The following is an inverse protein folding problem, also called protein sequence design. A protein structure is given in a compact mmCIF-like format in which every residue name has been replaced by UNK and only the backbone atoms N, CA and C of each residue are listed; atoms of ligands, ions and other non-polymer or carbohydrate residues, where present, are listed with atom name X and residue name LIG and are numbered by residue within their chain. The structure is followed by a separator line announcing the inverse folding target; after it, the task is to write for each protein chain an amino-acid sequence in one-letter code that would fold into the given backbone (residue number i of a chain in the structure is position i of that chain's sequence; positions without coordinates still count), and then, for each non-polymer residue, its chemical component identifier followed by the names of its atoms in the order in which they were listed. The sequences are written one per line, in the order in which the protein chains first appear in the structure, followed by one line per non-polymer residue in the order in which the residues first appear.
data_IF_096079101261
#
_entry.id   IF_096079101261
#
_cell.length_a   1.000
_cell.length_b   1.000
_cell.length_c   1.000
_cell.angle_alpha   90.00
_cell.angle_beta   90.00
_cell.angle_gamma   90.00
#
_symmetry.space_group_name_H-M   'P 1'
#
loop_
_entity.id
_entity.type
_entity.pdbx_description
1 polymer ?
#
# COMPACT_ATOMS: atom_id res chain seq x y z
N UNK A 1 -32.70 31.00 64.83
CA UNK A 1 -33.19 30.21 63.73
C UNK A 1 -32.95 31.14 62.15
N UNK A 2 -31.43 31.06 62.53
CA UNK A 2 -30.90 31.70 60.69
C UNK A 2 -30.44 30.47 60.37
N UNK A 3 -30.75 31.21 58.73
CA UNK A 3 -31.18 31.00 57.41
C UNK A 3 -29.77 29.45 57.06
N UNK A 4 -30.57 28.38 56.74
CA UNK A 4 -30.00 27.81 55.85
C UNK A 4 -30.16 28.17 54.49
N UNK A 5 -29.10 28.73 54.56
CA UNK A 5 -28.92 29.21 53.33
C UNK A 5 -28.89 28.44 51.83
N UNK A 6 -29.26 28.28 50.29
CA UNK A 6 -29.70 27.52 49.33
C UNK A 6 -28.52 26.63 49.25
N UNK A 7 -28.50 25.41 50.34
CA UNK A 7 -26.98 24.59 49.96
C UNK A 7 -27.49 24.08 47.95
N UNK A 8 -26.06 24.02 46.88
CA UNK A 8 -26.74 23.19 46.37
C UNK A 8 -25.37 22.27 46.20
N UNK A 9 -25.78 21.49 45.18
CA UNK A 9 -24.70 20.52 45.39
C UNK A 9 -23.15 20.99 44.59
N UNK A 10 -23.13 22.07 44.13
CA UNK A 10 -21.69 22.51 43.39
C UNK A 10 -21.00 23.59 44.77
N UNK A 11 -21.75 23.82 46.17
CA UNK A 11 -21.31 24.17 47.13
C UNK A 11 -20.26 23.07 47.78
N UNK A 12 -20.44 21.92 47.24
CA UNK A 12 -19.69 21.00 48.09
C UNK A 12 -18.55 19.97 47.07
N UNK A 13 -17.76 20.63 47.20
CA UNK A 13 -16.59 19.57 46.73
C UNK A 13 -15.84 18.49 47.17
N UNK A 14 -15.36 17.46 46.15
CA UNK A 14 -14.77 16.24 46.83
C UNK A 14 -13.40 15.89 45.75
N UNK A 15 -12.09 16.04 46.13
CA UNK A 15 -11.28 15.38 45.75
C UNK A 15 -10.23 14.79 46.37
N UNK A 16 -8.80 14.33 45.53
CA UNK A 16 -8.06 13.78 46.34
C UNK A 16 -6.71 15.01 45.70
N UNK A 17 -5.87 14.60 46.58
CA UNK A 17 -4.77 15.58 46.31
C UNK A 17 -3.54 14.62 45.95
N UNK A 18 -2.85 14.84 44.32
CA UNK A 18 -1.91 14.20 43.50
C UNK A 18 -0.45 15.01 43.83
N UNK A 19 -0.17 15.82 44.37
CA UNK A 19 0.51 16.77 44.57
C UNK A 19 2.00 15.98 45.08
N UNK A 20 2.99 16.03 44.72
CA UNK A 20 4.20 15.04 45.12
C UNK A 20 4.30 13.88 44.57
N UNK A 21 3.36 12.96 44.74
CA UNK A 21 3.60 11.71 44.31
C UNK A 21 4.62 11.41 43.10
N UNK A 22 4.70 10.10 42.82
CA UNK A 22 5.75 9.83 41.69
C UNK A 22 4.77 8.62 41.11
N UNK A 23 5.10 8.11 39.55
CA UNK A 23 4.35 7.39 39.15
C UNK A 23 4.27 5.79 39.82
N UNK A 24 3.17 5.47 39.73
CA UNK A 24 2.93 4.00 40.43
C UNK A 24 1.33 3.99 40.81
N UNK A 25 1.02 2.89 41.65
CA UNK A 25 -0.33 2.63 42.73
C UNK A 25 -0.37 3.30 43.65
N UNK A 26 -1.24 4.44 43.89
CA UNK A 26 -1.29 5.21 45.34
C UNK A 26 -3.36 5.22 46.21
N UNK A 27 -3.08 4.62 47.48
CA UNK A 27 -4.20 4.88 47.87
C UNK A 27 -4.58 5.94 48.72
N UNK A 28 -5.40 6.50 47.80
CA UNK A 28 -5.97 8.13 48.66
C UNK A 28 -6.63 8.02 49.28
N UNK A 29 -6.87 9.29 50.49
CA UNK A 29 -7.66 9.79 51.19
C UNK A 29 -8.57 10.68 50.31
N UNK A 30 -9.56 10.71 50.14
CA UNK A 30 -10.70 11.64 49.68
C UNK A 30 -11.50 12.71 51.13
N UNK A 31 -10.35 14.05 50.32
CA UNK A 31 -11.13 14.66 51.01
C UNK A 31 -12.26 15.30 50.33
N UNK A 32 -13.24 16.43 51.28
CA UNK A 32 -14.35 17.35 51.20
C UNK A 32 -13.96 18.43 51.51
N UNK A 33 -14.50 19.25 50.45
CA UNK A 33 -14.78 21.41 50.82
C UNK A 33 -16.26 21.65 51.07
N UNK A 34 -16.46 21.95 52.06
CA UNK A 34 -17.67 22.87 52.54
C UNK A 34 -18.07 24.03 52.91
N UNK A 35 -18.90 24.91 52.77
CA UNK A 35 -18.82 26.07 52.99
C UNK A 35 -19.64 26.29 54.07
N UNK A 36 -18.75 27.96 55.11
CA UNK A 36 -19.03 28.18 56.45
C UNK A 36 -20.04 27.54 56.69
N UNK A 37 -19.97 27.00 58.37
CA UNK A 37 -21.31 26.31 58.80
C UNK A 37 -21.61 24.66 58.34
N UNK A 38 -21.17 24.51 57.32
CA UNK A 38 -21.58 23.13 56.95
C UNK A 38 -20.47 22.02 57.37
N UNK A 39 -21.00 21.15 57.46
CA UNK A 39 -19.93 19.72 58.39
C UNK A 39 -20.09 18.67 57.59
N UNK A 40 -19.05 17.95 57.10
CA UNK A 40 -19.31 16.96 55.93
C UNK A 40 -19.60 15.85 56.88
N UNK A 41 -20.60 15.29 56.91
CA UNK A 41 -20.37 13.95 58.14
C UNK A 41 -20.15 12.58 57.56
N UNK A 42 -19.81 11.87 56.52
CA UNK A 42 -18.96 11.14 55.76
C UNK A 42 -18.96 11.31 54.03
N UNK A 43 -17.77 10.19 53.83
CA UNK A 43 -17.52 10.68 53.07
C UNK A 43 -17.22 8.92 51.92
N UNK A 44 -18.39 8.50 51.27
CA UNK A 44 -18.01 7.20 50.89
C UNK A 44 -17.83 6.97 49.11
N UNK A 45 -16.70 6.33 48.80
CA UNK A 45 -15.74 5.91 49.29
C UNK A 45 -14.73 6.83 50.00
N UNK A 46 -14.37 6.09 51.40
CA UNK A 46 -13.13 7.26 51.87
C UNK A 46 -11.55 7.42 51.59
N UNK A 47 -11.56 6.29 50.78
CA UNK A 47 -10.26 5.65 50.12
C UNK A 47 -10.63 5.53 48.47
N UNK A 48 -10.01 6.20 47.51
CA UNK A 48 -10.07 5.86 46.19
C UNK A 48 -8.31 5.05 45.93
N UNK A 49 -8.06 4.52 45.28
CA UNK A 49 -6.62 4.24 44.73
C UNK A 49 -6.55 4.38 43.27
N UNK A 50 -5.59 5.22 43.12
CA UNK A 50 -5.27 6.10 41.69
C UNK A 50 -3.60 5.33 41.67
N UNK A 51 -3.52 5.22 40.20
CA UNK A 51 -2.35 4.75 39.70
C UNK A 51 -1.60 6.28 38.29
N UNK A 52 -0.70 6.45 39.03
CA UNK A 52 -0.09 7.61 38.58
C UNK A 52 0.82 7.16 37.70
N UNK A 53 0.56 7.66 36.47
CA UNK A 53 1.57 7.58 35.40
C UNK A 53 2.34 8.87 35.11
N UNK A 54 3.83 8.19 34.61
CA UNK A 54 4.43 9.88 33.87
C UNK A 54 3.71 9.81 32.11
N UNK A 55 4.15 10.62 32.11
CA UNK A 55 3.88 10.87 30.61
C UNK A 55 5.35 11.30 30.22
N UNK A 56 5.58 10.33 28.97
CA UNK A 56 6.57 10.24 28.46
C UNK A 56 6.37 10.57 26.85
N UNK A 57 7.53 10.62 26.26
CA UNK A 57 7.32 11.07 24.77
C UNK A 57 8.53 10.11 24.21
N UNK A 58 8.20 9.02 22.78
CA UNK A 58 8.90 8.44 22.07
C UNK A 58 8.52 8.33 20.83
N UNK A 59 9.98 8.63 20.03
CA UNK A 59 9.82 8.81 18.63
C UNK A 59 9.68 7.46 18.35
N UNK A 60 8.73 6.98 16.71
CA UNK A 60 8.95 5.95 16.31
C UNK A 60 8.52 6.06 14.59
N UNK A 61 9.01 4.91 14.27
CA UNK A 61 8.92 4.86 12.93
C UNK A 61 7.67 4.29 12.24
N UNK A 62 6.76 4.50 11.61
CA UNK A 62 5.71 4.43 10.71
C UNK A 62 5.68 3.49 10.06
N UNK A 63 4.85 2.39 9.77
CA UNK A 63 4.76 1.11 9.25
C UNK A 63 3.60 1.90 8.39
N UNK A 64 3.86 1.23 6.86
CA UNK A 64 3.02 1.52 5.65
C UNK A 64 2.63 0.01 5.36
N UNK A 65 0.74 -0.03 5.90
CA UNK A 65 0.31 -1.28 5.43
C UNK A 65 -0.91 -0.71 4.76
N UNK A 66 -0.59 -1.56 3.49
CA UNK A 66 -1.20 -1.77 2.05
C UNK A 66 -2.25 -2.66 2.27
N UNK A 67 -3.21 -2.36 1.82
CA UNK A 67 -4.89 -3.15 1.99
C UNK A 67 -5.33 -3.79 0.39
N UNK A 68 -5.68 -4.69 -0.12
CA UNK A 68 -5.81 -5.18 -1.61
C UNK A 68 -4.50 -5.54 -2.46
N UNK A 69 -5.27 -5.41 -3.69
CA UNK A 69 -4.11 -5.83 -4.69
C UNK A 69 -3.63 -4.54 -5.55
N UNK A 70 -3.01 -4.32 -6.59
CA UNK A 70 -3.26 -3.40 -7.79
C UNK A 70 -3.95 -4.04 -8.81
N UNK A 71 -4.27 -2.69 -9.78
CA UNK A 71 -4.79 -3.37 -10.92
C UNK A 71 -4.50 -4.77 -11.28
N UNK A 72 -4.95 -5.52 -12.06
CA UNK A 72 -4.56 -6.97 -13.03
C UNK A 72 -3.21 -6.71 -13.56
N UNK A 73 -1.94 -7.08 -13.09
CA UNK A 73 -0.75 -7.24 -13.82
C UNK A 73 0.13 -5.72 -12.96
N UNK A 74 -0.32 -5.09 -12.74
CA UNK A 74 -0.03 -4.32 -12.24
C UNK A 74 1.39 -4.26 -11.20
N UNK A 75 2.16 -4.13 -10.56
CA UNK A 75 3.24 -4.26 -9.47
C UNK A 75 3.68 -3.30 -8.81
N UNK A 76 3.53 -2.71 -7.62
CA UNK A 76 4.03 -1.91 -6.53
C UNK A 76 5.78 -1.98 -6.32
N UNK A 77 6.15 -1.08 -6.76
CA UNK A 77 7.63 -0.81 -6.78
C UNK A 77 8.71 -0.50 -5.53
N UNK A 78 7.59 0.25 -5.00
CA UNK A 78 8.23 1.41 -3.78
C UNK A 78 6.61 2.07 -3.18
N UNK A 79 7.13 2.37 -1.65
CA UNK A 79 5.76 3.00 -1.06
C UNK A 79 6.99 3.70 0.08
N UNK A 80 6.64 5.04 0.08
CA UNK A 80 7.44 5.85 1.30
C UNK A 80 6.28 6.69 2.09
N UNK A 81 7.06 6.92 3.04
CA UNK A 81 5.92 7.70 4.10
C UNK A 81 6.55 8.85 4.51
N UNK A 82 5.86 9.92 4.59
CA UNK A 82 6.67 11.42 4.69
C UNK A 82 5.61 12.14 5.67
N UNK A 83 6.25 12.79 6.79
CA UNK A 83 7.60 11.92 7.40
C UNK A 83 7.54 10.48 8.30
N UNK A 84 8.40 9.61 7.82
CA UNK A 84 9.15 8.55 8.86
C UNK A 84 8.88 8.47 9.83
N UNK A 85 8.92 9.35 10.48
CA UNK A 85 9.35 9.22 12.18
C UNK A 85 8.06 9.97 12.45
N UNK A 86 7.88 9.92 13.69
CA UNK A 86 6.75 10.29 14.52
C UNK A 86 6.85 10.11 16.18
N UNK A 87 6.30 11.63 17.28
CA UNK A 87 6.76 12.11 18.20
C UNK A 87 5.35 11.52 18.84
N UNK A 88 5.09 10.45 19.61
CA UNK A 88 4.00 9.76 20.38
C UNK A 88 4.51 10.47 21.71
N UNK A 89 3.24 10.79 22.44
CA UNK A 89 3.15 11.01 23.59
C UNK A 89 2.24 10.79 24.97
N UNK A 90 2.37 10.06 26.04
CA UNK A 90 1.23 9.60 26.98
C UNK A 90 2.11 8.89 27.96
N UNK A 91 0.45 8.07 28.73
CA UNK A 91 1.18 7.65 30.03
C UNK A 91 2.01 6.48 29.38
N UNK A 92 3.34 6.21 30.28
CA UNK A 92 4.08 5.35 30.05
C UNK A 92 3.64 3.94 30.23
N UNK A 93 2.87 3.51 30.40
CA UNK A 93 2.65 1.89 30.68
C UNK A 93 1.62 1.86 29.09
N UNK A 94 1.31 3.09 28.46
CA UNK A 94 0.66 2.69 27.34
C UNK A 94 1.85 2.70 26.18
N UNK A 95 2.61 3.80 26.38
CA UNK A 95 3.50 4.47 25.38
C UNK A 95 4.31 3.29 25.05
N UNK A 96 4.40 2.21 26.20
CA UNK A 96 5.52 0.73 26.19
C UNK A 96 5.03 0.09 25.36
N UNK A 97 3.89 -0.20 25.67
CA UNK A 97 3.01 -1.88 24.80
C UNK A 97 3.15 -0.99 23.19
N UNK A 98 3.13 -0.05 22.82
CA UNK A 98 3.19 0.20 21.45
C UNK A 98 4.19 -0.46 20.54
N UNK A 99 4.03 -1.11 19.60
CA UNK A 99 4.80 -1.90 19.04
C UNK A 99 4.84 -1.53 17.68
N UNK A 100 3.83 -0.99 17.09
CA UNK A 100 3.94 -0.27 15.69
C UNK A 100 2.81 0.83 15.23
N UNK A 101 3.44 1.85 14.28
CA UNK A 101 2.24 2.76 14.59
C UNK A 101 2.35 2.53 12.79
N UNK A 102 1.21 2.19 12.71
CA UNK A 102 0.45 2.11 11.00
C UNK A 102 -0.02 3.07 10.50
N UNK A 103 0.19 2.98 9.27
CA UNK A 103 -0.34 3.76 8.29
C UNK A 103 -0.54 3.43 7.11
N UNK A 104 -2.60 2.98 7.02
CA UNK A 104 -2.82 2.23 6.58
C UNK A 104 -3.72 3.13 5.03
N UNK A 105 -3.25 1.94 3.72
CA UNK A 105 -3.87 2.82 2.88
C UNK A 105 -4.68 1.31 2.04
N UNK A 106 -5.70 1.74 0.91
CA UNK A 106 -6.29 0.70 0.04
C UNK A 106 -5.91 1.06 -1.01
N UNK A 107 -4.85 -0.23 -1.78
CA UNK A 107 -4.42 0.00 -2.81
C UNK A 107 -5.18 -0.86 -3.80
N UNK A 108 -6.30 -1.52 -3.91
CA UNK A 108 -6.98 -2.27 -4.83
C UNK A 108 -7.64 -1.52 -5.80
N UNK A 109 -7.10 -2.17 -7.20
CA UNK A 109 -7.36 -1.59 -8.08
C UNK A 109 -6.51 -0.52 -8.99
N UNK A 110 -5.54 0.12 -8.02
CA UNK A 110 -4.52 1.21 -8.81
C UNK A 110 -3.83 1.15 -9.72
N UNK A 111 -3.36 1.29 -10.59
CA UNK A 111 -3.11 1.52 -12.50
C UNK A 111 -1.80 2.53 -12.36
N UNK A 112 -1.90 3.43 -11.34
CA UNK A 112 -1.41 5.01 -11.65
C UNK A 112 -0.78 4.89 -9.92
N UNK A 113 0.46 5.83 -9.79
CA UNK A 113 0.78 6.69 -8.54
C UNK A 113 0.16 7.03 -7.54
N UNK A 114 0.07 6.61 -6.54
CA UNK A 114 -0.89 6.58 -5.76
C UNK A 114 -0.62 7.71 -4.41
N UNK A 115 -0.73 8.80 -3.80
CA UNK A 115 -0.45 9.85 -3.03
C UNK A 115 -1.40 10.40 -1.99
N UNK A 116 -1.39 9.69 -1.08
CA UNK A 116 -2.71 10.01 0.19
C UNK A 116 -1.83 10.53 1.46
N UNK A 117 -2.90 11.18 2.15
CA UNK A 117 -2.36 11.48 3.54
C UNK A 117 -3.53 10.57 4.39
N UNK A 118 -2.55 10.00 5.76
CA UNK A 118 -3.37 8.67 6.28
C UNK A 118 -3.13 9.08 7.55
N UNK A 119 -4.50 8.86 8.50
CA UNK A 119 -3.80 9.06 9.72
C UNK A 119 -3.37 7.83 10.29
N UNK A 120 -2.45 8.04 11.46
CA UNK A 120 -1.26 6.80 11.86
C UNK A 120 -2.68 6.43 13.14
N UNK A 121 -2.33 5.27 12.99
CA UNK A 121 -2.74 3.82 14.23
C UNK A 121 -1.61 3.26 15.34
N UNK A 122 -1.15 4.05 16.37
CA UNK A 122 -0.34 3.06 17.24
C UNK A 122 -1.26 1.71 17.90
N UNK A 123 -0.36 0.91 17.67
CA UNK A 123 -1.11 -0.51 18.29
C UNK A 123 -0.24 -1.22 19.21
N UNK A 124 -0.84 -2.52 19.44
CA UNK A 124 0.02 -3.52 20.07
C UNK A 124 0.39 -4.59 19.65
N UNK A 125 0.96 -5.68 19.99
CA UNK A 125 1.84 -6.62 19.55
C UNK A 125 0.72 -7.56 19.73
N UNK A 126 -0.21 -7.41 20.08
CA UNK A 126 -1.57 -8.33 19.01
C UNK A 126 -2.07 -7.81 17.90
N UNK A 127 -2.30 -6.48 17.24
CA UNK A 127 -2.66 -5.20 16.34
C UNK A 127 -3.97 -4.67 17.01
N UNK A 128 -3.91 -4.33 18.15
CA UNK A 128 -5.11 -3.25 18.52
C UNK A 128 -4.96 -2.17 18.89
N UNK A 129 -5.33 -1.56 18.59
CA UNK A 129 -5.20 0.22 19.00
C UNK A 129 -5.30 0.67 19.90
N UNK A 130 -4.06 1.31 20.24
CA UNK A 130 -4.03 1.93 21.54
C UNK A 130 -4.55 3.23 21.49
N UNK A 131 -5.23 3.49 22.50
CA UNK A 131 -6.52 4.99 22.69
C UNK A 131 -5.41 5.96 23.61
N UNK A 132 -6.03 7.30 23.43
CA UNK A 132 -5.03 8.01 24.40
C UNK A 132 -3.42 8.51 24.31
N UNK A 133 -2.98 8.42 23.27
CA UNK A 133 -1.64 8.66 22.96
C UNK A 133 -2.00 10.05 22.10
N UNK A 134 -1.23 11.20 22.16
CA UNK A 134 -0.62 12.09 21.48
C UNK A 134 0.13 12.17 20.11
N UNK A 135 -0.26 12.58 19.21
CA UNK A 135 0.60 11.67 17.60
C UNK A 135 0.81 13.22 17.24
N UNK A 136 2.16 13.25 16.89
CA UNK A 136 3.08 14.17 16.00
C UNK A 136 3.51 14.31 15.08
N UNK A 137 3.32 14.36 14.25
CA UNK A 137 1.91 14.58 13.18
C UNK A 137 0.74 13.82 13.34
N UNK A 138 -0.19 14.17 13.45
CA UNK A 138 -1.49 13.31 13.60
C UNK A 138 -1.63 12.11 11.87
N UNK A 139 -1.03 12.83 10.91
CA UNK A 139 -1.10 12.30 9.69
C UNK A 139 0.27 12.25 8.87
N UNK A 140 0.45 11.79 8.28
CA UNK A 140 1.52 11.08 7.08
C UNK A 140 0.70 11.07 5.50
N UNK A 141 1.79 11.41 4.65
CA UNK A 141 1.60 11.12 3.52
C UNK A 141 2.17 9.54 2.89
N UNK A 142 1.60 9.42 2.68
CA UNK A 142 2.10 7.89 1.96
C UNK A 142 2.16 8.11 0.44
N UNK A 143 2.95 7.42 -0.07
CA UNK A 143 3.40 7.65 -1.66
C UNK A 143 3.12 6.23 -2.00
N UNK A 144 2.60 5.47 -2.88
CA UNK A 144 2.87 4.22 -3.34
C UNK A 144 2.70 4.49 -4.81
N UNK A 145 4.18 3.38 -5.64
CA UNK A 145 4.45 3.86 -6.98
C UNK A 145 3.70 2.47 -7.29
N UNK A 146 3.36 2.64 -8.52
CA UNK A 146 3.27 1.17 -9.43
C UNK A 146 3.61 1.15 -11.01
N UNK A 147 3.41 0.47 -10.90
CA UNK A 147 3.83 0.14 -12.82
C UNK A 147 3.11 -1.39 -13.46
N UNK A 148 3.09 -1.38 -14.68
CA UNK A 148 2.87 -2.35 -15.36
C UNK A 148 4.69 -2.99 -16.21
N UNK A 149 4.96 -4.13 -16.03
CA UNK A 149 6.00 -4.72 -16.39
C UNK A 149 5.84 -5.58 -17.59
N UNK A 150 7.12 -4.78 -18.06
CA UNK A 150 7.20 -4.93 -19.83
C UNK A 150 8.49 -5.64 -20.19
N UNK A 151 8.31 -6.31 -21.15
CA UNK A 151 9.17 -6.86 -21.62
C UNK A 151 9.19 -6.73 -23.75
N UNK A 152 10.17 -6.86 -23.79
CA UNK A 152 10.56 -6.31 -25.53
C UNK A 152 11.02 -7.79 -25.80
N UNK A 153 10.80 -8.42 -26.82
CA UNK A 153 10.76 -9.86 -27.87
C UNK A 153 11.26 -9.58 -28.83
N UNK A 154 11.55 -10.79 -29.62
CA UNK A 154 11.61 -10.59 -31.39
C UNK A 154 10.34 -11.52 -31.29
N UNK A 155 10.19 -11.03 -33.00
CA UNK A 155 9.19 -11.42 -33.40
C UNK A 155 9.44 -12.85 -34.49
N UNK A 156 8.95 -13.75 -34.45
CA UNK A 156 9.35 -15.05 -35.06
C UNK A 156 8.03 -15.47 -36.10
N UNK A 157 8.35 -15.55 -37.55
CA UNK A 157 7.49 -15.71 -38.65
C UNK A 157 7.24 -17.63 -38.55
N UNK A 158 6.17 -17.78 -38.27
CA UNK A 158 5.21 -18.97 -38.24
C UNK A 158 4.98 -19.21 -39.60
N UNK A 159 6.01 -19.75 -40.30
CA UNK A 159 5.62 -20.25 -41.84
C UNK A 159 5.69 -21.84 -41.96
N UNK A 160 4.57 -22.46 -42.67
CA UNK A 160 3.96 -23.78 -43.26
C UNK A 160 3.87 -23.52 -44.57
N UNK A 161 3.94 -25.21 -45.37
CA UNK A 161 4.15 -24.63 -46.70
C UNK A 161 5.47 -25.35 -47.12
N UNK A 162 6.00 -25.93 -48.91
CA UNK A 162 6.75 -25.13 -49.14
C UNK A 162 6.56 -24.58 -50.29
N UNK A 163 7.85 -23.95 -51.00
CA UNK A 163 7.45 -22.86 -52.04
C UNK A 163 7.41 -23.70 -53.22
N UNK A 164 6.97 -23.21 -53.83
CA UNK A 164 6.98 -24.14 -55.71
C UNK A 164 8.84 -24.15 -56.51
N UNK A 165 8.72 -25.59 -56.72
CA UNK A 165 9.98 -26.30 -57.21
C UNK A 165 10.96 -24.62 -57.29
N UNK A 166 12.55 -24.67 -57.56
CA UNK A 166 13.33 -23.89 -58.08
C UNK A 166 13.31 -22.55 -57.58
N UNK A 167 12.28 -22.11 -56.09
CA UNK A 167 12.57 -21.36 -55.54
C UNK A 167 13.03 -20.90 -54.32
N UNK A 168 13.40 -19.97 -53.74
CA UNK A 168 13.68 -20.10 -52.12
C UNK A 168 13.76 -18.61 -51.52
N UNK A 169 13.80 -18.82 -50.17
CA UNK A 169 13.32 -17.89 -49.41
C UNK A 169 14.92 -16.91 -49.59
N UNK A 170 15.59 -15.82 -50.00
CA UNK A 170 16.18 -15.12 -50.09
C UNK A 170 16.35 -14.02 -48.93
N UNK A 171 15.08 -13.23 -48.56
CA UNK A 171 15.30 -12.84 -47.22
C UNK A 171 13.74 -12.41 -46.56
N UNK A 172 13.56 -12.00 -45.75
CA UNK A 172 12.34 -12.21 -44.54
C UNK A 172 12.90 -10.59 -43.70
N UNK A 173 12.08 -9.65 -44.21
CA UNK A 173 11.97 -8.34 -43.22
C UNK A 173 11.04 -8.01 -42.81
N UNK A 174 10.75 -7.94 -41.23
CA UNK A 174 9.70 -7.82 -40.33
C UNK A 174 9.51 -6.56 -39.87
N UNK A 175 8.43 -5.63 -39.49
CA UNK A 175 8.60 -4.63 -38.99
C UNK A 175 7.05 -4.16 -38.60
N UNK A 176 7.11 -4.06 -36.54
CA UNK A 176 8.70 -4.22 -36.29
C UNK A 176 9.28 -5.47 -35.73
N UNK A 177 10.77 -5.77 -35.90
CA UNK A 177 11.41 -6.81 -35.70
C UNK A 177 11.58 -7.92 -33.96
N UNK A 178 10.59 -6.33 -33.29
CA UNK A 178 10.84 -6.24 -31.62
C UNK A 178 9.27 -6.22 -31.38
N UNK A 179 8.64 -7.06 -30.27
CA UNK A 179 7.17 -6.13 -29.94
C UNK A 179 7.27 -6.14 -28.54
N UNK A 180 6.97 -5.02 -27.46
CA UNK A 180 6.69 -4.92 -26.28
C UNK A 180 5.73 -5.53 -26.05
N UNK A 181 5.46 -6.69 -24.68
CA UNK A 181 4.48 -7.16 -24.03
C UNK A 181 4.46 -7.03 -22.74
N UNK A 182 3.48 -6.47 -22.47
CA UNK A 182 2.97 -6.50 -21.01
C UNK A 182 2.12 -6.88 -20.13
N UNK A 183 2.48 -7.57 -18.83
CA UNK A 183 1.81 -8.78 -18.15
C UNK A 183 2.48 -9.02 -16.64
N UNK A 184 1.96 -9.94 -16.13
CA UNK A 184 2.75 -10.57 -14.97
C UNK A 184 4.38 -10.98 -15.30
N UNK A 185 5.23 -10.47 -14.63
CA UNK A 185 6.50 -10.53 -14.48
C UNK A 185 6.72 -12.30 -14.44
N UNK A 186 5.96 -13.21 -13.77
CA UNK A 186 6.30 -14.48 -14.18
C UNK A 186 6.01 -15.12 -15.38
N UNK A 187 5.28 -14.49 -15.87
CA UNK A 187 4.59 -15.01 -17.70
C UNK A 187 5.48 -14.39 -18.28
N UNK A 188 5.73 -12.97 -18.57
CA UNK A 188 6.81 -12.49 -19.52
C UNK A 188 8.07 -13.08 -19.41
N UNK A 189 8.50 -13.45 -18.11
CA UNK A 189 9.95 -14.52 -17.99
C UNK A 189 9.81 -15.79 -18.96
N UNK A 190 8.53 -16.45 -19.01
CA UNK A 190 8.50 -17.90 -19.71
C UNK A 190 8.43 -17.37 -21.35
N UNK A 191 8.31 -15.97 -21.87
CA UNK A 191 8.35 -15.58 -22.89
C UNK A 191 9.44 -15.13 -23.37
N UNK A 192 9.61 -15.83 -24.45
CA UNK A 192 11.02 -15.64 -25.49
C UNK A 192 11.10 -14.54 -26.84
N UNK A 193 10.27 -15.09 -27.28
CA UNK A 193 9.31 -14.64 -28.66
C UNK A 193 7.93 -14.30 -28.88
N UNK A 194 7.55 -13.47 -29.74
CA UNK A 194 6.13 -14.31 -30.05
C UNK A 194 6.08 -14.47 -31.76
N UNK A 195 4.97 -15.21 -31.91
CA UNK A 195 5.11 -16.16 -33.16
C UNK A 195 4.11 -15.41 -34.15
N UNK A 196 3.99 -15.14 -35.37
CA UNK A 196 2.72 -14.79 -36.24
C UNK A 196 1.84 -15.69 -36.40
N UNK A 197 1.06 -15.50 -37.02
CA UNK A 197 0.03 -16.89 -37.24
C UNK A 197 0.44 -17.08 -38.67
N UNK A 198 0.14 -18.81 -38.96
CA UNK A 198 0.83 -19.81 -39.67
C UNK A 198 0.57 -18.63 -41.24
N UNK A 199 1.64 -18.46 -41.82
CA UNK A 199 2.00 -17.74 -43.37
C UNK A 199 2.10 -19.15 -44.05
N UNK A 200 0.90 -20.00 -44.61
CA UNK A 200 1.15 -20.54 -45.96
C UNK A 200 2.14 -20.10 -47.28
N UNK A 201 2.99 -20.75 -47.40
CA UNK A 201 3.84 -20.13 -48.63
C UNK A 201 3.33 -20.96 -49.68
N UNK A 202 2.42 -21.73 -49.39
CA UNK A 202 1.78 -22.69 -50.51
C UNK A 202 1.50 -21.54 -51.79
N UNK A 203 1.69 -21.74 -52.92
CA UNK A 203 1.53 -21.08 -53.80
C UNK A 203 2.28 -19.28 -54.50
N UNK A 204 3.09 -19.39 -53.17
CA UNK A 204 3.73 -17.46 -53.10
C UNK A 204 4.63 -17.77 -54.53
N UNK A 205 4.62 -17.70 -55.28
CA UNK A 205 5.72 -17.89 -56.32
C UNK A 205 6.53 -16.26 -56.58
N UNK A 206 6.14 -15.10 -56.16
CA UNK A 206 6.84 -14.10 -55.89
C UNK A 206 7.47 -13.33 -54.76
N UNK A 207 8.14 -12.32 -55.14
CA UNK A 207 8.45 -11.22 -53.68
C UNK A 207 6.76 -10.43 -53.62
N UNK A 208 6.30 -11.07 -52.29
CA UNK A 208 5.34 -9.92 -51.38
C UNK A 208 5.67 -9.64 -50.21
N UNK A 209 4.70 -8.25 -49.78
CA UNK A 209 4.78 -8.25 -48.56
C UNK A 209 3.30 -7.71 -48.31
N UNK A 210 2.82 -7.70 -46.38
CA UNK A 210 1.70 -7.87 -46.06
C UNK A 210 1.51 -7.29 -44.88
N UNK A 211 0.35 -7.25 -44.02
CA UNK A 211 0.60 -7.82 -42.84
C UNK A 211 0.09 -9.09 -42.17
N UNK A 212 0.69 -9.30 -41.41
CA UNK A 212 0.34 -10.43 -40.75
C UNK A 212 0.25 -10.03 -39.13
N UNK A 213 -1.01 -11.04 -38.33
CA UNK A 213 -1.13 -10.85 -36.89
C UNK A 213 -0.53 -11.86 -36.56
N UNK A 214 -0.27 -11.20 -35.02
CA UNK A 214 0.93 -11.64 -33.97
C UNK A 214 -0.09 -12.85 -32.74
N UNK A 215 0.12 -14.02 -32.08
CA UNK A 215 0.12 -14.58 -31.67
C UNK A 215 0.44 -14.23 -30.10
N UNK A 216 -0.56 -13.77 -29.89
CA UNK A 216 -0.41 -12.86 -28.22
C UNK A 216 -0.76 -13.97 -27.72
N UNK A 217 0.72 -14.55 -26.36
CA UNK A 217 0.75 -14.98 -25.72
C UNK A 217 -0.37 -14.94 -24.36
N UNK A 218 -0.84 -15.78 -23.65
CA UNK A 218 -1.66 -15.82 -22.75
C UNK A 218 -1.47 -15.39 -21.52
N UNK A 219 -2.14 -13.99 -20.66
CA UNK A 219 -1.47 -12.96 -19.89
C UNK A 219 -0.96 -12.32 -20.41
N UNK A 220 -0.56 -11.89 -21.46
CA UNK A 220 -0.02 -10.50 -22.23
C UNK A 220 -0.93 -9.80 -22.52
N UNK A 221 -0.51 -8.49 -22.80
CA UNK A 221 -1.06 -7.40 -23.61
C UNK A 221 0.29 -6.69 -24.17
N UNK A 222 -0.33 -6.72 -25.72
CA UNK A 222 1.06 -5.95 -26.78
C UNK A 222 0.41 -4.57 -26.67
N UNK A 223 1.39 -3.31 -26.63
CA UNK A 223 1.72 -1.49 -26.98
C UNK A 223 0.98 -1.32 -27.78
N UNK A 224 1.35 -2.46 -29.37
CA UNK A 224 0.95 -2.54 -30.62
C UNK A 224 -0.14 -2.82 -31.05
N UNK A 225 -1.09 -2.42 -32.63
CA UNK A 225 -1.80 -3.44 -32.87
C UNK A 225 -1.59 -5.19 -32.91
N UNK A 226 -1.90 -5.92 -32.78
CA UNK A 226 -1.04 -7.19 -32.83
C UNK A 226 -0.72 -7.41 -34.14
N UNK A 227 -0.51 -6.69 -34.98
CA UNK A 227 0.23 -6.89 -36.69
C UNK A 227 1.62 -6.64 -37.02
N UNK A 228 1.94 -6.91 -38.08
CA UNK A 228 3.38 -6.35 -38.03
C UNK A 228 3.62 -6.36 -39.76
N UNK A 229 4.13 -6.24 -40.30
CA UNK A 229 4.66 -6.01 -41.79
C UNK A 229 5.71 -6.54 -42.15
N UNK A 230 5.44 -7.78 -42.62
CA UNK A 230 6.28 -8.75 -43.54
C UNK A 230 6.40 -8.65 -44.77
N UNK A 231 7.64 -8.38 -45.31
CA UNK A 231 7.98 -8.66 -46.86
C UNK A 231 9.01 -9.80 -46.69
N UNK A 232 8.35 -10.78 -47.90
CA UNK A 232 9.17 -12.16 -47.71
C UNK A 232 10.39 -11.81 -49.19
N UNK A 233 11.26 -12.37 -49.41
CA UNK A 233 11.92 -12.01 -50.86
C UNK A 233 12.24 -13.43 -51.32
N UNK A 234 11.82 -13.66 -52.19
CA UNK A 234 11.45 -14.79 -53.21
C UNK A 234 12.09 -14.73 -54.28
N UNK A 235 13.47 -15.67 -54.51
CA UNK A 235 14.12 -15.69 -55.94
C UNK A 235 14.24 -17.21 -56.29
N UNK A 236 15.06 -17.45 -57.48
CA UNK A 236 15.76 -18.49 -57.74
C UNK A 236 16.33 -19.48 -57.01
N UNK A 237 16.44 -20.97 -56.98
CA UNK A 237 17.98 -21.34 -56.19
C UNK A 237 19.02 -21.17 -57.32
N UNK A 238 19.96 -20.66 -56.50
CA UNK A 238 21.24 -20.05 -56.69
C UNK A 238 22.13 -21.64 -56.82
N UNK A 239 22.31 -22.24 -57.70
CA UNK A 239 23.86 -23.70 -57.96
C UNK A 239 24.92 -23.19 -57.79
#
# INVERSE_FOLDING_TARGET
MEKLVDLTPDDLEVYVDLRGLRGGEHQLTVKGSAPQGVIIDSIYPSQVQVIIDEVITRQMEVTPRLEGEPAEGYVISDVQVEPDSILLEGASRKLVNVEELLAVANVSGIEEDLSITVSLKPVDAHGEEITGLEITPEEVALNVRVYLPEKEVPVEVNMEGELPEGLEIKNIEIDPERVVLSGKEEVLEEIHKVKTVILDLSGEGETFSREIELEVPQGTSLDIEPRVSLMVVIGPVEE
#
